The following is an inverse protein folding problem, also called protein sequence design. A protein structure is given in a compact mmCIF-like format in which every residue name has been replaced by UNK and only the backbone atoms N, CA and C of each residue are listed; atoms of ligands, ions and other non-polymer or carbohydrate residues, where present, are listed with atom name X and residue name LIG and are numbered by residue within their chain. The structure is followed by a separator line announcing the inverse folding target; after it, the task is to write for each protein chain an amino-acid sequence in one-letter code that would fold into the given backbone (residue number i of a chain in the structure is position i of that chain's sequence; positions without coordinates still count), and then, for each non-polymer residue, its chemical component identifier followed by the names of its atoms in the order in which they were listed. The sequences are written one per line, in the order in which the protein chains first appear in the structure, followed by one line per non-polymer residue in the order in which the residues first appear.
data_IF_177620557488
#
_entry.id   IF_177620557488
#
_cell.length_a   1.000
_cell.length_b   1.000
_cell.length_c   1.000
_cell.angle_alpha   90.00
_cell.angle_beta   90.00
_cell.angle_gamma   90.00
#
_symmetry.space_group_name_H-M   'P 1'
#
loop_
_entity.id
_entity.type
_entity.pdbx_description
1 polymer ?
#
# COMPACT_ATOMS: atom_id res chain seq x y z
N UNK A 1 35.27 22.57 8.38
CA UNK A 1 34.11 21.85 7.37
C UNK A 1 33.12 21.21 7.95
N UNK A 2 32.59 22.38 7.72
CA UNK A 2 30.78 22.53 8.63
C UNK A 2 29.98 21.29 8.19
N UNK A 3 29.77 19.65 8.64
CA UNK A 3 28.87 19.25 8.03
C UNK A 3 27.63 19.85 8.02
N UNK A 4 26.91 20.13 7.08
CA UNK A 4 25.46 20.25 6.97
C UNK A 4 24.81 19.16 6.67
N UNK A 5 24.04 18.97 8.39
CA UNK A 5 23.41 17.97 8.80
C UNK A 5 21.79 19.29 8.45
N UNK A 6 21.23 18.67 6.86
CA UNK A 6 20.08 18.94 6.80
C UNK A 6 19.17 17.75 7.59
N UNK A 7 18.80 18.79 9.08
CA UNK A 7 17.31 18.30 9.35
C UNK A 7 16.61 18.62 8.29
N UNK A 8 16.28 17.57 7.85
CA UNK A 8 14.26 17.88 7.01
C UNK A 8 13.81 17.37 8.21
N UNK A 9 12.76 19.09 8.63
CA UNK A 9 11.98 18.47 9.43
C UNK A 9 10.76 17.50 8.34
N UNK A 10 10.61 16.47 8.87
CA UNK A 10 9.43 15.61 8.34
C UNK A 10 7.87 16.33 8.70
N UNK A 11 7.46 17.31 8.59
CA UNK A 11 6.67 18.11 8.88
C UNK A 11 5.58 18.67 7.80
N UNK A 12 5.70 18.20 6.07
CA UNK A 12 5.35 18.41 5.61
C UNK A 12 4.08 17.86 4.97
N UNK A 13 2.89 17.42 5.12
CA UNK A 13 2.12 16.48 4.71
C UNK A 13 2.41 15.93 3.11
N UNK A 14 1.96 14.95 2.89
CA UNK A 14 2.08 14.09 1.62
C UNK A 14 1.39 14.68 0.61
N UNK A 15 1.99 15.26 -0.30
CA UNK A 15 1.22 15.78 -1.56
C UNK A 15 0.71 14.79 -2.59
N UNK A 16 -0.36 14.61 -3.84
CA UNK A 16 -0.64 13.72 -4.50
C UNK A 16 0.39 13.64 -5.72
N UNK A 17 1.13 14.53 -5.65
CA UNK A 17 2.69 14.42 -6.74
C UNK A 17 3.72 13.66 -6.06
N UNK A 18 3.62 13.34 -4.99
CA UNK A 18 4.99 12.76 -4.24
C UNK A 18 4.55 11.15 -4.64
N UNK A 19 3.13 11.18 -4.27
CA UNK A 19 2.48 10.29 -4.40
C UNK A 19 2.18 9.06 -5.79
N UNK A 20 1.94 9.73 -6.70
CA UNK A 20 2.41 9.69 -8.45
C UNK A 20 3.65 9.21 -8.54
N UNK A 21 4.59 10.26 -7.77
CA UNK A 21 6.01 9.44 -8.41
C UNK A 21 6.25 8.12 -7.58
N UNK A 22 5.82 8.05 -6.30
CA UNK A 22 5.91 6.98 -5.60
C UNK A 22 5.20 5.77 -6.63
N UNK A 23 3.69 5.97 -6.89
CA UNK A 23 2.72 5.38 -8.06
C UNK A 23 3.77 4.73 -9.29
N UNK A 24 4.44 5.85 -9.58
CA UNK A 24 5.03 5.17 -10.67
C UNK A 24 6.42 3.75 -10.97
N UNK A 25 6.55 4.22 -9.84
CA UNK A 25 7.84 3.16 -9.29
C UNK A 25 7.07 1.79 -8.77
N UNK A 26 6.15 1.70 -8.23
CA UNK A 26 5.13 0.63 -7.75
C UNK A 26 4.68 -0.14 -9.18
N UNK A 27 3.86 0.63 -10.15
CA UNK A 27 3.83 -0.13 -11.47
C UNK A 27 4.88 -0.90 -11.88
N UNK A 28 6.02 -0.66 -11.53
CA UNK A 28 7.55 -1.40 -12.54
C UNK A 28 7.90 -2.52 -11.47
N UNK A 29 6.94 -2.80 -10.43
CA UNK A 29 7.07 -4.02 -9.49
C UNK A 29 6.68 -4.97 -10.27
N UNK A 30 7.31 -6.52 -10.37
CA UNK A 30 6.43 -7.69 -10.92
C UNK A 30 5.21 -7.85 -9.99
N UNK A 31 3.90 -8.33 -11.22
CA UNK A 31 2.49 -8.24 -10.86
C UNK A 31 1.94 -7.22 -10.36
N UNK A 32 2.35 -5.88 -10.13
CA UNK A 32 1.49 -5.20 -10.03
C UNK A 32 0.95 -4.38 -11.29
N UNK A 33 -0.32 -3.92 -11.71
CA UNK A 33 -0.97 -4.01 -13.01
C UNK A 33 -1.34 -2.46 -12.33
N UNK A 34 -1.39 -1.49 -11.43
CA UNK A 34 -2.05 -0.27 -11.30
C UNK A 34 -2.00 0.15 -10.06
N UNK A 35 -1.59 1.11 -9.91
CA UNK A 35 -2.08 2.21 -8.63
C UNK A 35 -3.04 2.83 -8.56
N UNK A 36 -3.78 2.26 -7.38
CA UNK A 36 -4.69 3.44 -6.70
C UNK A 36 -5.05 4.23 -5.77
N UNK A 37 -5.30 5.77 -5.49
CA UNK A 37 -5.19 6.28 -4.35
C UNK A 37 -6.70 6.71 -4.08
N UNK A 38 -6.17 6.11 -2.40
CA UNK A 38 -8.01 7.11 -1.60
C UNK A 38 -7.17 7.83 -0.28
N UNK A 39 -8.29 8.03 0.33
CA UNK A 39 -8.08 9.16 1.19
C UNK A 39 -8.14 10.55 1.36
N UNK A 40 -7.16 11.06 2.68
CA UNK A 40 -7.24 12.16 2.41
C UNK A 40 -6.67 12.63 1.20
N UNK A 41 -5.23 12.52 0.70
CA UNK A 41 -4.66 12.94 -0.49
C UNK A 41 -5.84 12.96 -2.11
N UNK A 42 -6.25 11.53 -1.78
CA UNK A 42 -7.40 11.43 -3.01
C UNK A 42 -8.36 12.70 -2.60
N UNK A 43 -8.88 13.24 -1.94
CA UNK A 43 -9.89 14.23 -1.95
C UNK A 43 -9.70 15.62 -1.17
N UNK A 44 -8.35 15.88 -1.17
CA UNK A 44 -7.89 17.11 -0.94
C UNK A 44 -6.42 17.48 -1.85
N UNK A 45 -6.49 16.50 -2.07
CA UNK A 45 -4.44 16.66 -3.00
C UNK A 45 -3.14 16.87 -2.15
N UNK A 46 -3.44 16.62 -0.70
CA UNK A 46 -2.86 16.30 1.10
C UNK A 46 -3.17 15.79 1.99
N UNK A 47 -1.82 15.02 2.73
CA UNK A 47 -2.58 14.38 3.86
C UNK A 47 -1.24 13.99 4.65
N UNK A 48 -1.69 13.60 5.65
CA UNK A 48 -0.80 12.55 6.60
C UNK A 48 -0.22 11.51 6.37
N UNK A 49 -1.39 10.79 5.94
CA UNK A 49 -0.89 9.62 5.53
C UNK A 49 -0.62 9.08 4.36
N UNK A 50 -0.44 8.40 3.60
CA UNK A 50 -0.42 7.69 2.32
C UNK A 50 -1.46 6.57 1.98
N UNK A 51 -2.69 6.61 1.61
CA UNK A 51 -3.41 5.21 1.40
C UNK A 51 -3.82 4.86 0.08
N UNK A 52 -2.97 3.83 -0.24
CA UNK A 52 -2.23 2.91 -1.25
C UNK A 52 -3.30 2.12 -2.13
N UNK A 53 -3.79 1.68 -3.17
CA UNK A 53 -4.31 0.61 -3.42
C UNK A 53 -3.43 0.03 -4.83
N UNK A 54 -2.90 -1.49 -4.61
CA UNK A 54 -1.89 -1.84 -5.64
C UNK A 54 -3.24 -2.56 -6.53
N UNK A 55 -2.92 -2.35 -7.62
CA UNK A 55 -3.92 -3.53 -8.55
C UNK A 55 -2.66 -4.69 -8.63
N UNK A 56 -3.28 -5.72 -8.30
CA UNK A 56 -2.04 -7.35 -8.78
C UNK A 56 -2.93 -7.76 -9.37
N UNK A 57 -1.66 -9.10 -9.70
CA UNK A 57 -2.32 -10.10 -11.09
C UNK A 57 -3.24 -11.19 -9.42
N UNK A 58 -4.42 -11.80 -9.80
CA UNK A 58 -5.40 -13.09 -8.95
C UNK A 58 -4.47 -13.51 -8.20
N UNK A 59 -2.99 -13.82 -8.68
CA UNK A 59 -2.19 -14.90 -7.13
C UNK A 59 -1.78 -14.20 -6.53
N UNK A 60 -1.26 -12.42 -6.68
CA UNK A 60 -0.43 -12.03 -6.04
C UNK A 60 -1.68 -11.92 -4.85
N UNK A 61 -2.92 -11.62 -5.22
CA UNK A 61 -4.17 -10.99 -4.76
C UNK A 61 -4.73 -12.74 -4.02
N UNK A 62 -5.07 -13.77 -3.74
CA UNK A 62 -5.03 -14.82 -3.02
C UNK A 62 -3.51 -15.01 -2.56
N UNK A 63 -2.56 -14.87 -2.70
CA UNK A 63 -1.38 -14.90 -1.85
C UNK A 63 -1.59 -14.11 -0.35
N UNK A 64 -2.12 -12.66 -0.48
CA UNK A 64 -2.55 -11.91 -0.02
C UNK A 64 -3.40 -12.42 1.43
N UNK A 65 -4.58 -12.19 0.60
CA UNK A 65 -5.72 -13.12 1.19
C UNK A 65 -5.23 -14.69 2.28
N UNK A 66 -4.52 -15.12 1.55
CA UNK A 66 -3.77 -16.58 2.62
C UNK A 66 -3.24 -15.96 3.89
N UNK A 67 -2.09 -14.81 3.65
CA UNK A 67 -1.42 -14.05 4.53
C UNK A 67 -2.38 -14.08 4.96
N UNK A 68 -3.35 -13.07 4.97
CA UNK A 68 -4.22 -12.60 6.05
C UNK A 68 -4.87 -13.43 7.16
N UNK A 69 -5.40 -14.85 6.45
CA UNK A 69 -6.18 -15.17 7.09
C UNK A 69 -5.03 -16.11 8.04
N UNK A 70 -4.03 -16.77 7.49
CA UNK A 70 -2.79 -17.38 8.38
C UNK A 70 -2.70 -16.01 9.47
N UNK A 71 -2.60 -15.01 9.13
CA UNK A 71 -2.45 -13.96 10.44
C UNK A 71 -3.46 -14.02 11.21
N UNK A 72 -4.70 -13.84 11.04
CA UNK A 72 -6.08 -14.49 11.92
C UNK A 72 -5.86 -15.21 12.67
N UNK A 73 -5.42 -16.58 12.19
CA UNK A 73 -5.56 -17.83 12.56
C UNK A 73 -4.96 -18.32 13.76
N UNK A 74 -3.34 -17.24 13.50
CA UNK A 74 -2.34 -17.87 14.19
C UNK A 74 -2.31 -16.87 15.53
N UNK A 75 -3.74 -16.35 15.96
CA UNK A 75 -3.97 -15.46 16.91
C UNK A 75 -3.10 -14.32 17.12
N UNK A 76 -2.17 -14.01 16.48
CA UNK A 76 -1.42 -12.70 17.08
C UNK A 76 -1.94 -11.53 16.21
N UNK A 77 -3.18 -11.64 16.34
CA UNK A 77 -4.29 -10.98 16.20
C UNK A 77 -5.69 -10.77 17.66
N UNK A 78 -5.69 -10.25 17.99
CA UNK A 78 -7.18 -10.61 18.81
C UNK A 78 -7.70 -9.52 18.72
N UNK A 79 -8.83 -9.55 17.90
CA UNK A 79 -9.92 -8.70 17.48
C UNK A 79 -10.63 -7.89 18.82
N UNK A 80 -10.19 -8.34 19.80
CA UNK A 80 -11.10 -7.80 21.33
C UNK A 80 -10.23 -7.89 22.21
N UNK A 81 -9.87 -6.91 22.72
CA UNK A 81 -9.51 -6.24 24.07
C UNK A 81 -7.60 -6.30 24.30
N UNK A 82 -7.11 -4.83 23.29
CA UNK A 82 -6.03 -4.28 23.89
C UNK A 82 -4.90 -4.89 23.97
N UNK A 83 -4.44 -6.01 23.90
CA UNK A 83 -3.46 -6.69 23.99
C UNK A 83 -2.92 -7.61 23.16
N UNK A 84 -3.13 -7.76 21.89
CA UNK A 84 -2.57 -8.18 20.53
C UNK A 84 -1.20 -7.50 20.29
N UNK A 85 -0.37 -8.04 19.40
CA UNK A 85 0.81 -8.06 19.30
C UNK A 85 0.62 -6.88 17.77
N UNK A 86 -0.38 -7.09 17.02
CA UNK A 86 -0.49 -6.02 15.97
C UNK A 86 -2.22 -5.88 15.76
N UNK A 87 -2.33 -4.34 15.45
CA UNK A 87 -3.62 -3.58 14.98
C UNK A 87 -3.98 -4.04 13.55
N UNK A 88 -5.03 -3.51 13.26
CA UNK A 88 -5.50 -4.04 12.10
C UNK A 88 -4.71 -3.32 10.61
N UNK A 89 -4.15 -2.34 11.19
CA UNK A 89 -3.68 -1.74 9.90
C UNK A 89 -2.07 -1.96 9.73
N UNK A 90 -1.10 -2.81 11.10
CA UNK A 90 -0.41 -3.35 11.16
C UNK A 90 -0.06 -4.62 10.50
N UNK A 91 -1.41 -5.81 10.92
CA UNK A 91 -1.93 -6.98 10.14
C UNK A 91 -1.56 -6.87 8.89
N UNK A 92 -2.02 -6.13 8.23
CA UNK A 92 -2.07 -5.55 6.58
C UNK A 92 -1.10 -5.44 6.05
N UNK A 93 -0.17 -4.66 6.77
CA UNK A 93 1.15 -4.17 6.95
C UNK A 93 2.00 -5.44 6.36
N UNK A 94 2.00 -6.17 7.37
CA UNK A 94 2.48 -7.73 7.77
C UNK A 94 2.26 -8.90 5.85
N UNK A 95 1.12 -8.90 6.06
CA UNK A 95 0.63 -9.56 4.68
C UNK A 95 0.93 -9.15 3.31
N UNK A 96 1.06 -8.11 3.32
CA UNK A 96 1.44 -7.15 2.56
C UNK A 96 2.80 -7.22 1.84
N UNK A 97 3.60 -7.81 2.66
CA UNK A 97 5.30 -7.41 2.98
C UNK A 97 5.36 -8.77 2.78
N UNK A 98 4.85 -10.06 3.55
CA UNK A 98 4.80 -11.39 2.96
C UNK A 98 4.33 -11.52 1.60
N UNK A 99 3.42 -10.99 0.58
CA UNK A 99 3.23 -11.12 -0.71
C UNK A 99 3.99 -10.72 -1.51
N UNK A 100 4.26 -9.34 -1.23
CA UNK A 100 5.52 -8.64 -2.12
C UNK A 100 6.88 -8.58 -1.91
N UNK A 101 6.91 -9.75 -1.17
CA UNK A 101 8.44 -10.11 -0.59
C UNK A 101 9.06 -8.72 -0.11
N UNK A 102 9.43 -8.96 1.49
CA UNK A 102 10.00 -8.21 2.58
C UNK A 102 10.78 -6.98 1.89
N UNK A 103 11.87 -7.20 0.85
CA UNK A 103 12.75 -6.70 0.30
C UNK A 103 12.34 -5.43 -0.60
N UNK A 104 11.16 -6.22 -1.84
CA UNK A 104 10.79 -5.01 -2.39
C UNK A 104 9.48 -4.42 -1.61
N UNK A 105 8.99 -4.46 -1.08
CA UNK A 105 8.04 -4.09 0.16
C UNK A 105 8.73 -2.79 0.79
N UNK A 106 9.94 -3.26 1.33
CA UNK A 106 10.53 -2.17 2.25
C UNK A 106 11.32 -1.32 1.72
N UNK A 107 11.40 -1.42 0.33
CA UNK A 107 11.71 -0.47 -0.98
C UNK A 107 10.75 0.51 -1.32
N UNK A 108 9.38 -0.09 -1.20
CA UNK A 108 8.55 1.04 -1.54
C UNK A 108 8.17 1.71 -0.49
N UNK A 109 8.48 1.27 0.97
CA UNK A 109 8.10 1.94 2.12
C UNK A 109 9.67 3.29 2.09
N UNK A 110 10.46 2.67 1.81
CA UNK A 110 11.65 3.75 2.22
C UNK A 110 11.63 4.80 0.31
N UNK A 111 10.94 4.60 -0.04
CA UNK A 111 10.47 5.45 -0.95
C UNK A 111 9.38 6.72 -0.62
N UNK A 112 8.85 5.91 -0.13
CA UNK A 112 7.27 6.70 0.34
C UNK A 112 7.79 7.23 1.66
N UNK A 113 8.69 7.05 2.68
CA UNK A 113 9.17 7.37 3.82
C UNK A 113 9.95 8.99 3.89
N UNK A 114 10.44 9.30 2.31
CA UNK A 114 11.25 10.47 1.76
C UNK A 114 9.96 11.93 1.95
N UNK A 115 8.41 11.84 2.06
CA UNK A 115 7.60 12.42 1.77
C UNK A 115 6.48 12.35 2.91
N UNK A 116 6.59 11.38 3.58
CA UNK A 116 5.86 11.06 5.29
C UNK A 116 6.52 9.98 5.82
N UNK A 117 6.14 9.88 7.41
CA UNK A 117 6.53 9.06 8.01
C UNK A 117 6.01 7.76 7.86
N UNK A 118 7.43 6.37 7.91
CA UNK A 118 6.66 5.12 7.12
C UNK A 118 5.85 4.31 7.83
N UNK A 119 5.48 4.77 9.09
CA UNK A 119 3.73 4.02 9.72
C UNK A 119 2.67 4.54 8.92
N UNK A 120 2.84 5.80 8.43
CA UNK A 120 1.62 6.80 7.33
C UNK A 120 1.35 5.67 6.33
N UNK A 121 1.96 5.09 5.91
CA UNK A 121 1.81 4.46 4.37
C UNK A 121 1.03 3.30 5.01
N UNK A 122 -0.37 3.41 3.96
CA UNK A 122 -1.38 2.07 3.83
C UNK A 122 -0.93 1.62 2.28
N UNK A 123 -0.98 0.39 2.22
CA UNK A 123 -0.74 -0.41 1.26
C UNK A 123 -1.89 -1.65 1.10
N UNK A 124 -3.05 -1.49 0.55
CA UNK A 124 -4.33 -2.43 -0.12
C UNK A 124 -3.76 -3.57 -1.51
N UNK A 125 -3.77 -4.57 -1.24
CA UNK A 125 -3.74 -5.27 -2.68
C UNK A 125 -4.52 -6.48 -3.03
N UNK A 126 -5.47 -5.35 -4.36
CA UNK A 126 -6.49 -6.03 -4.61
C UNK A 126 -6.30 -6.82 -6.23
N UNK A 127 -7.39 -7.34 -6.74
CA UNK A 127 -7.44 -7.92 -7.88
C UNK A 127 -7.80 -6.85 -8.74
N UNK A 128 -7.91 -7.05 -10.24
CA UNK A 128 -8.27 -6.12 -11.11
C UNK A 128 -10.01 -5.74 -11.18
N UNK A 129 -10.76 -6.85 -10.89
CA UNK A 129 -11.69 -6.22 -10.63
C UNK A 129 -12.60 -6.48 -8.91
N UNK A 130 -11.68 -5.86 -8.06
CA UNK A 130 -12.04 -5.97 -6.71
C UNK A 130 -13.19 -4.87 -6.83
N UNK A 131 -13.98 -3.47 -7.13
CA UNK A 131 -14.92 -2.97 -6.92
C UNK A 131 -16.22 -4.12 -7.37
N UNK A 132 -16.36 -5.49 -7.86
CA UNK A 132 -17.42 -6.14 -8.07
C UNK A 132 -17.27 -7.23 -6.77
N UNK A 133 -16.25 -7.29 -5.96
CA UNK A 133 -16.41 -8.14 -4.62
C UNK A 133 -16.06 -7.08 -3.71
N UNK A 134 -16.62 -6.37 -3.72
CA UNK A 134 -16.82 -5.42 -2.02
C UNK A 134 -16.97 -6.25 -1.07
N UNK A 135 -17.87 -7.03 -1.16
CA UNK A 135 -18.86 -7.81 0.07
C UNK A 135 -17.80 -8.75 0.70
N UNK A 136 -17.00 -9.36 -0.53
CA UNK A 136 -16.14 -10.65 -0.12
C UNK A 136 -14.62 -9.87 0.38
N UNK A 137 -14.21 -8.34 0.17
CA UNK A 137 -12.82 -8.47 0.36
C UNK A 137 -13.62 -7.16 1.90
N UNK A 138 -14.52 -6.82 2.23
CA UNK A 138 -15.22 -6.60 3.78
C UNK A 138 -14.83 -7.93 4.75
N UNK A 139 -15.18 -8.55 4.15
CA UNK A 139 -15.03 -10.09 5.35
C UNK A 139 -13.43 -10.44 5.57
N UNK A 140 -12.91 -9.92 4.60
CA UNK A 140 -11.39 -10.29 4.27
C UNK A 140 -10.24 -9.57 5.37
N UNK A 141 -10.60 -8.28 4.60
CA UNK A 141 -9.70 -7.85 5.41
C UNK A 141 -9.78 -7.07 7.04
N UNK A 142 -8.96 -7.49 7.61
CA UNK A 142 -8.93 -6.77 9.10
C UNK A 142 -9.24 -5.50 9.14
N UNK A 143 -11.09 -5.00 9.73
CA UNK A 143 -10.94 -3.50 10.10
C UNK A 143 -12.02 -3.66 11.02
N UNK A 144 -12.37 -2.67 11.47
CA UNK A 144 -13.85 -2.39 12.39
C UNK A 144 -14.90 -1.72 11.64
N UNK A 145 -14.69 -1.03 11.01
CA UNK A 145 -15.73 -0.67 9.78
C UNK A 145 -16.56 -1.36 9.01
N UNK A 146 -18.02 -0.94 9.14
CA UNK A 146 -19.25 -2.06 8.69
C UNK A 146 -19.14 -1.43 7.17
N UNK A 147 -18.69 -0.38 6.76
CA UNK A 147 -18.89 0.19 5.56
C UNK A 147 -17.86 0.65 4.83
N UNK A 148 -16.43 -0.12 5.52
CA UNK A 148 -15.03 0.00 4.93
C UNK A 148 -14.21 -0.09 3.48
N UNK A 149 -15.06 -0.95 2.75
CA UNK A 149 -14.68 -1.17 1.77
C UNK A 149 -15.57 -0.42 0.59
N UNK A 150 -16.90 -0.37 0.96
CA UNK A 150 -17.50 1.18 0.28
C UNK A 150 -16.66 1.82 0.19
N UNK A 151 -16.25 2.62 1.09
CA UNK A 151 -16.21 4.00 1.12
C UNK A 151 -14.82 4.05 0.87
N UNK A 152 -13.80 3.10 0.68
CA UNK A 152 -12.56 2.44 0.38
C UNK A 152 -13.21 2.71 -1.76
N UNK A 153 -13.96 1.99 -2.04
CA UNK A 153 -14.50 1.64 -3.36
C UNK A 153 -15.15 3.30 -3.66
N UNK A 154 -15.49 4.25 -3.38
CA UNK A 154 -16.12 5.41 -3.42
C UNK A 154 -14.78 6.72 -3.52
N UNK A 155 -14.10 7.01 -2.57
CA UNK A 155 -12.97 7.27 -2.51
C UNK A 155 -11.81 7.52 -3.39
N UNK A 156 -11.76 5.93 -3.90
CA UNK A 156 -10.49 5.31 -5.11
C UNK A 156 -10.50 6.31 -6.02
N UNK A 157 -9.61 6.72 -6.77
CA UNK A 157 -8.96 7.29 -7.63
C UNK A 157 -7.97 6.68 -8.29
N UNK A 158 -8.35 6.37 -9.72
CA UNK A 158 -6.81 5.65 -10.58
C UNK A 158 -5.81 6.74 -10.62
N UNK A 159 -4.28 6.41 -10.08
CA UNK A 159 -3.03 7.28 -10.52
C UNK A 159 -2.84 6.56 -11.74
N UNK A 160 -2.64 5.45 -11.90
CA UNK A 160 -1.76 4.76 -13.09
C UNK A 160 -2.35 3.44 -13.47
N UNK A 161 -2.90 3.27 -14.73
CA UNK A 161 -3.28 1.63 -15.02
C UNK A 161 -2.03 1.14 -15.84
N UNK A 162 -1.71 -0.34 -15.80
CA UNK A 162 -1.13 -1.16 -16.34
C UNK A 162 -0.63 -0.49 -17.78
N UNK A 163 -1.19 0.26 -18.71
CA UNK A 163 -1.15 0.72 -19.59
C UNK A 163 -0.13 1.90 -19.52
N UNK A 164 -0.03 2.85 -18.37
CA UNK A 164 0.95 3.50 -18.32
C UNK A 164 2.33 2.98 -17.93
N UNK A 165 3.01 1.96 -18.34
CA UNK A 165 3.81 1.02 -18.69
C UNK A 165 4.63 1.58 -19.46
N UNK A 166 5.66 3.25 -19.33
CA UNK A 166 6.50 3.30 -20.44
C UNK A 166 7.27 2.14 -20.84
N UNK A 167 7.40 1.78 -21.90
CA UNK A 167 7.93 0.72 -22.85
C UNK A 167 9.40 0.81 -22.79
N UNK A 168 10.32 2.22 -22.51
CA UNK A 168 11.38 2.46 -22.74
C UNK A 168 12.07 2.62 -20.74
N UNK A 169 12.59 1.53 -20.42
CA UNK A 169 13.67 1.64 -19.35
C UNK A 169 13.10 2.33 -18.35
N UNK A 170 12.45 1.47 -17.43
CA UNK A 170 11.44 1.12 -15.88
C UNK A 170 12.65 0.64 -15.01
N UNK A 171 13.88 0.61 -14.93
CA UNK A 171 14.63 -0.02 -13.89
C UNK A 171 14.09 0.72 -12.99
N UNK A 172 13.46 -0.69 -12.12
CA UNK A 172 12.82 -0.68 -10.75
C UNK A 172 14.34 -0.61 -9.52
N UNK A 173 14.55 0.65 -9.66
CA UNK A 173 15.45 0.40 -8.00
C UNK A 173 14.58 -0.20 -7.38
N UNK A 174 13.26 -0.21 -6.81
CA UNK A 174 12.93 -0.99 -5.97
C UNK A 174 12.91 -2.56 -5.84
N UNK A 175 12.82 -3.00 -7.12
CA UNK A 175 12.87 -4.05 -6.75
C UNK A 175 13.85 -4.81 -7.04
N UNK A 176 15.33 -4.16 -7.01
CA UNK A 176 16.64 -4.40 -6.76
C UNK A 176 17.16 -5.10 -8.03
N UNK A 177 18.06 -4.74 -9.53
CA UNK A 177 18.02 -4.54 -10.19
C UNK A 177 18.44 -6.50 -10.49
N UNK A 178 18.08 -7.18 -11.02
CA UNK A 178 18.28 -8.90 -11.27
C UNK A 178 18.03 -8.62 -12.95
N UNK A 179 19.48 -7.94 -13.49
CA UNK A 179 19.47 -8.76 -15.04
C UNK A 179 20.53 -9.95 -14.68
#
# INVERSE_FOLDING_TARGET
MHSVFTEFAINSKATRQDVERAAHKLLCCPGVEGVELFGSIARQGYGNDVDLILIVSDDLAQEFIFHVHRLLETKRYRHDQGKGFYGARALRRVAAAATLGRKKFNNIYAHASKWTTPHLIEVFLFPADWRKQLHELQAIYPHRDPEFMKKIAKDAVVLLDGKDRHPSGCVCEVCGGLG
#
